data_IF_116693077893
#
_entry.id   IF_116693077893
#
_cell.length_a   1.000
_cell.length_b   1.000
_cell.length_c   1.000
_cell.angle_alpha   90.00
_cell.angle_beta   90.00
_cell.angle_gamma   90.00
#
_symmetry.space_group_name_H-M   'P 1'
#
loop_
_entity.id
_entity.type
_entity.pdbx_description
1 polymer ?
#
# COMPACT_ATOMS: atom_id res chain seq x y z
N UNK A 1 -10.54 -13.89 -31.24
CA UNK A 1 -10.78 -12.74 -30.17
C UNK A 1 -9.56 -12.13 -30.08
N UNK A 2 -9.01 -11.30 -30.89
CA UNK A 2 -7.91 -10.78 -31.08
C UNK A 2 -7.60 -9.41 -29.91
N UNK A 3 -7.86 -9.64 -28.01
CA UNK A 3 -7.63 -8.88 -27.48
C UNK A 3 -6.42 -7.97 -28.07
N UNK A 4 -7.00 -6.69 -28.54
CA UNK A 4 -5.83 -6.24 -28.72
C UNK A 4 -4.76 -5.55 -28.00
N UNK A 5 -3.35 -5.85 -28.20
CA UNK A 5 -2.11 -5.84 -27.10
C UNK A 5 -2.75 -4.05 -26.71
N UNK A 6 -3.50 -2.98 -26.79
CA UNK A 6 -3.57 -1.71 -26.66
C UNK A 6 -4.71 -1.93 -25.68
N UNK A 7 -5.87 -2.77 -24.99
CA UNK A 7 -6.80 -2.94 -24.49
C UNK A 7 -6.20 -3.40 -23.36
N UNK A 8 -4.76 -4.56 -23.25
CA UNK A 8 -4.73 -4.95 -22.46
C UNK A 8 -3.01 -3.94 -21.17
N UNK A 9 -2.76 -2.84 -22.16
CA UNK A 9 -2.03 -2.20 -21.68
C UNK A 9 -2.40 -1.12 -20.87
N UNK A 10 -3.77 -0.49 -21.62
CA UNK A 10 -4.93 0.37 -21.19
C UNK A 10 -5.81 -0.23 -19.56
N UNK A 11 -5.42 -1.27 -19.36
CA UNK A 11 -6.09 -1.95 -18.24
C UNK A 11 -4.86 -1.95 -17.11
N UNK A 12 -4.23 -2.42 -17.60
CA UNK A 12 -2.92 -2.68 -16.73
C UNK A 12 -2.45 -0.98 -15.99
N UNK A 13 -2.29 -0.20 -16.95
CA UNK A 13 -1.86 1.58 -16.94
C UNK A 13 -3.22 1.60 -15.60
N UNK A 14 -4.27 1.04 -16.12
CA UNK A 14 -5.55 1.67 -15.18
C UNK A 14 -5.26 1.17 -13.53
N UNK A 15 -4.57 -0.15 -13.79
CA UNK A 15 -4.61 -0.68 -12.35
C UNK A 15 -3.35 -0.09 -11.67
N UNK A 16 -2.35 0.27 -12.29
CA UNK A 16 -0.81 0.84 -11.61
C UNK A 16 -1.69 1.91 -10.96
N UNK A 17 -2.52 2.88 -11.92
CA UNK A 17 -3.40 3.94 -10.71
C UNK A 17 -3.84 3.76 -9.61
N UNK A 18 -4.86 2.97 -10.07
CA UNK A 18 -5.74 2.51 -9.10
C UNK A 18 -4.38 1.94 -7.49
N UNK A 19 -3.55 0.91 -7.57
CA UNK A 19 -2.57 0.64 -6.88
C UNK A 19 -1.76 2.14 -6.64
N UNK A 20 -1.48 2.68 -7.29
CA UNK A 20 -0.75 4.17 -6.81
C UNK A 20 -2.01 4.82 -5.85
N UNK A 21 -3.43 5.06 -6.09
CA UNK A 21 -4.33 5.86 -5.38
C UNK A 21 -4.30 4.80 -4.25
N UNK A 22 -4.03 3.94 -3.99
CA UNK A 22 -4.35 3.41 -2.60
C UNK A 22 -2.89 3.01 -1.98
N UNK A 23 -2.06 3.24 -2.56
CA UNK A 23 -0.97 3.26 -1.68
C UNK A 23 -0.80 4.96 -0.77
N UNK A 24 -1.39 5.63 -1.81
CA UNK A 24 -1.54 7.47 -1.13
C UNK A 24 -2.52 7.10 0.20
N UNK A 25 -3.55 6.25 0.26
CA UNK A 25 -4.33 6.18 1.05
C UNK A 25 -4.21 5.79 2.79
N UNK A 26 -3.15 4.82 2.22
CA UNK A 26 -2.48 3.78 3.47
C UNK A 26 -1.49 4.94 3.62
N UNK A 27 -0.60 5.39 3.07
CA UNK A 27 0.24 6.28 3.95
C UNK A 27 -0.34 7.68 4.57
N UNK A 28 -1.50 8.23 3.99
CA UNK A 28 -2.52 9.51 4.46
C UNK A 28 -2.89 8.45 6.10
N UNK A 29 -3.20 7.51 5.61
CA UNK A 29 -4.08 7.04 7.34
C UNK A 29 -2.89 6.30 8.18
N UNK A 30 -1.64 6.05 8.00
CA UNK A 30 -0.27 5.53 8.87
C UNK A 30 -0.20 7.05 9.29
N UNK A 31 -0.03 8.15 8.51
CA UNK A 31 0.88 9.90 8.92
C UNK A 31 -0.31 10.19 10.02
N UNK A 32 -1.71 9.62 9.77
CA UNK A 32 -2.84 10.08 10.79
C UNK A 32 -2.89 9.21 12.08
N UNK A 33 -2.39 8.17 11.93
CA UNK A 33 -2.36 7.03 12.97
C UNK A 33 -1.10 7.09 14.17
N UNK A 34 -0.04 7.46 13.23
CA UNK A 34 1.20 8.25 14.01
C UNK A 34 0.92 9.58 14.54
N UNK A 35 0.68 10.62 14.02
CA UNK A 35 0.24 11.52 14.44
C UNK A 35 -0.80 11.34 15.92
N UNK A 36 -2.37 10.60 16.01
CA UNK A 36 -2.87 10.15 16.86
C UNK A 36 -2.10 9.17 18.12
N UNK A 37 -1.37 8.76 17.69
CA UNK A 37 -0.48 7.78 18.64
C UNK A 37 0.97 8.66 19.29
N UNK A 38 1.27 9.77 18.27
CA UNK A 38 2.44 9.95 18.65
C UNK A 38 3.70 9.38 18.93
N UNK A 39 3.59 7.76 17.99
CA UNK A 39 4.69 7.16 17.60
C UNK A 39 4.55 6.56 16.01
N UNK A 40 6.33 6.66 16.00
CA UNK A 40 6.19 6.31 14.16
C UNK A 40 6.53 4.95 14.30
N UNK A 41 5.37 4.54 13.16
CA UNK A 41 5.69 2.83 12.59
C UNK A 41 7.03 2.48 12.61
N UNK A 42 8.22 2.94 12.53
CA UNK A 42 9.36 2.26 12.86
C UNK A 42 10.04 2.25 14.67
N UNK A 43 9.44 2.65 15.21
CA UNK A 43 9.66 2.67 16.59
C UNK A 43 8.78 1.88 17.44
N UNK A 44 7.75 1.08 16.71
CA UNK A 44 6.76 -0.38 17.34
C UNK A 44 7.70 -1.22 17.91
N UNK A 45 7.59 -1.12 19.51
CA UNK A 45 8.56 -2.44 20.17
C UNK A 45 7.22 -3.85 20.16
N UNK A 46 7.62 -4.75 20.58
CA UNK A 46 6.89 -6.14 20.84
C UNK A 46 6.17 -5.62 21.43
N UNK A 47 6.07 -4.90 22.22
CA UNK A 47 5.08 -5.01 23.65
C UNK A 47 3.82 -4.05 23.64
N UNK A 48 4.64 -2.88 22.02
CA UNK A 48 3.24 -2.04 22.08
C UNK A 48 2.23 -2.93 21.24
N UNK A 49 2.58 -3.83 20.58
CA UNK A 49 1.94 -4.76 19.52
C UNK A 49 0.44 -5.10 20.54
N UNK A 50 0.50 -5.15 21.74
CA UNK A 50 -0.67 -5.61 22.56
C UNK A 50 -1.53 -4.60 22.27
N UNK A 51 -1.03 -2.95 22.16
CA UNK A 51 -2.55 -1.68 21.88
C UNK A 51 -3.17 -1.91 20.61
N UNK A 52 -4.80 -2.33 20.46
CA UNK A 52 -5.03 -2.39 19.01
C UNK A 52 -5.00 -1.64 18.14
N UNK A 53 -4.64 0.42 18.62
CA UNK A 53 -4.16 1.17 17.67
C UNK A 53 -3.22 1.06 16.87
N UNK A 54 -1.69 0.57 17.80
CA UNK A 54 -0.72 0.71 17.40
C UNK A 54 -0.64 -0.85 16.58
N UNK A 55 -1.93 -2.37 16.91
CA UNK A 55 -1.32 -3.06 16.03
C UNK A 55 -1.68 -2.47 14.78
N UNK A 56 -2.73 -2.09 14.41
CA UNK A 56 -3.81 -1.57 13.34
C UNK A 56 -2.65 0.07 12.79
N UNK A 57 -1.84 0.42 12.78
CA UNK A 57 -0.61 1.04 12.77
C UNK A 57 0.02 -0.24 11.43
N UNK A 58 0.60 -1.22 12.41
CA UNK A 58 1.65 -2.29 11.50
C UNK A 58 0.92 -2.63 10.75
N UNK A 59 -0.36 -3.56 10.87
CA UNK A 59 -1.22 -4.05 10.00
C UNK A 59 -1.31 -3.13 8.76
N UNK A 60 -1.49 -1.80 8.88
CA UNK A 60 -1.63 -1.17 7.64
C UNK A 60 -0.48 -0.49 7.05
N UNK A 61 0.64 -0.89 7.56
CA UNK A 61 2.54 -0.63 7.33
C UNK A 61 2.19 -2.17 6.41
N UNK A 62 2.20 -3.25 6.66
CA UNK A 62 2.03 -4.23 5.97
C UNK A 62 1.24 -4.42 5.19
N UNK A 63 0.02 -3.66 4.78
CA UNK A 63 -0.53 -3.68 3.72
C UNK A 63 -0.12 -2.76 3.09
N UNK A 64 0.15 -1.84 3.18
CA UNK A 64 0.78 -0.36 2.28
C UNK A 64 1.98 -1.24 1.36
N UNK A 65 3.01 -2.11 1.75
CA UNK A 65 4.40 -3.03 1.84
C UNK A 65 3.52 -4.37 0.72
N UNK A 66 2.63 -4.77 0.99
CA UNK A 66 2.35 -5.64 -0.48
C UNK A 66 1.55 -5.04 -1.64
N UNK A 67 1.27 -3.59 -1.27
CA UNK A 67 0.32 -3.20 -2.27
C UNK A 67 1.42 -2.32 -3.25
N UNK A 68 2.57 -1.96 -2.78
CA UNK A 68 4.04 -1.76 -3.16
C UNK A 68 5.02 -2.57 -3.89
N UNK A 69 5.02 -3.62 -3.33
CA UNK A 69 5.07 -5.32 -3.71
C UNK A 69 4.18 -5.75 -5.50
N UNK A 70 3.17 -5.14 -5.32
CA UNK A 70 2.26 -5.68 -6.05
C UNK A 70 1.80 -4.10 -7.15
N UNK A 71 2.16 -3.06 -7.03
CA UNK A 71 3.24 -2.10 -8.20
C UNK A 71 3.86 -2.64 -8.91
N UNK A 72 4.63 -2.91 -8.07
CA UNK A 72 6.19 -2.91 -8.68
C UNK A 72 6.04 -4.08 -9.72
N UNK A 73 5.50 -5.40 -9.44
CA UNK A 73 5.49 -6.40 -10.68
C UNK A 73 4.32 -5.99 -11.51
N UNK A 74 3.03 -4.99 -11.76
CA UNK A 74 2.59 -4.47 -12.60
C UNK A 74 3.06 -3.78 -13.24
N UNK A 75 4.84 -2.85 -12.81
CA UNK A 75 5.45 -2.10 -13.59
C UNK A 75 6.88 -2.42 -14.70
N UNK A 76 6.88 -4.29 -13.84
CA UNK A 76 7.33 -5.24 -14.81
C UNK A 76 7.07 -5.97 -15.16
N UNK A 77 5.49 -5.88 -15.60
CA UNK A 77 4.99 -6.70 -16.56
C UNK A 77 4.81 -5.47 -18.03
N UNK A 78 5.15 -4.32 -17.77
CA UNK A 78 4.74 -3.29 -18.57
C UNK A 78 6.15 -2.50 -19.06
N UNK A 79 7.07 -3.40 -18.69
CA UNK A 79 8.57 -3.48 -19.60
C UNK A 79 8.92 -4.71 -20.64
#
# INVERSE_FOLDING_TARGET
>A
MAITYDEVWISTMREINICKDYIRNYEKKILSLEKELGIKASQLNEDMLKDKKIRKLYETKLALEREQERLKGLEELLK
#
